data_IF_377350470399
#
_entry.id   IF_377350470399
#
_cell.length_a   1.000
_cell.length_b   1.000
_cell.length_c   1.000
_cell.angle_alpha   90.00
_cell.angle_beta   90.00
_cell.angle_gamma   90.00
#
_symmetry.space_group_name_H-M   'P 1'
#
loop_
_entity.id
_entity.type
_entity.pdbx_description
1 polymer ?
#
# COMPACT_ATOMS: atom_id res chain seq x y z
N UNK A 1 -14.05 -12.62 10.45
CA UNK A 1 -13.26 -12.60 11.32
C UNK A 1 -13.17 -11.01 11.44
N UNK A 2 -13.12 -11.08 13.40
CA UNK A 2 -13.26 -10.07 13.78
C UNK A 2 -11.42 -9.31 13.90
N UNK A 3 -11.63 -8.24 14.48
CA UNK A 3 -10.95 -7.52 15.11
C UNK A 3 -10.18 -8.38 16.26
N UNK A 4 -8.71 -8.60 16.57
CA UNK A 4 -7.78 -9.09 17.68
C UNK A 4 -7.20 -7.28 18.33
N UNK A 5 -7.55 -7.13 19.57
CA UNK A 5 -7.01 -6.12 19.86
C UNK A 5 -6.56 -6.33 21.41
N UNK A 6 -5.61 -5.57 21.61
CA UNK A 6 -4.21 -5.44 23.09
C UNK A 6 -3.87 -4.67 23.31
N UNK A 7 -3.02 -4.02 24.96
CA UNK A 7 -2.73 -3.48 25.19
C UNK A 7 -0.83 -3.79 24.98
N UNK A 8 -0.28 -2.41 24.61
CA UNK A 8 0.94 -2.69 24.51
C UNK A 8 2.39 -3.49 25.47
N UNK A 9 1.69 -3.92 26.91
CA UNK A 9 2.01 -4.42 27.20
C UNK A 9 2.09 -6.19 27.00
N UNK A 10 1.22 -6.50 26.31
CA UNK A 10 0.69 -7.78 25.85
C UNK A 10 1.06 -7.91 24.24
N UNK A 11 1.86 -6.83 23.72
CA UNK A 11 2.82 -7.13 22.69
C UNK A 11 3.75 -8.00 22.49
N UNK A 12 4.47 -8.02 24.09
CA UNK A 12 5.53 -8.89 24.70
C UNK A 12 6.74 -8.59 23.91
N UNK A 13 6.98 -6.90 24.09
CA UNK A 13 7.96 -6.00 24.18
C UNK A 13 7.88 -5.59 22.73
N UNK A 14 7.59 -5.94 21.75
CA UNK A 14 7.88 -5.55 20.09
C UNK A 14 7.68 -4.26 20.01
N UNK A 15 8.28 -3.74 19.25
CA UNK A 15 8.55 -2.14 19.35
C UNK A 15 7.28 -1.45 18.17
N UNK A 16 7.21 -2.33 17.14
CA UNK A 16 6.23 -2.07 15.80
C UNK A 16 5.27 -3.34 15.62
N UNK A 17 4.14 -2.87 15.25
CA UNK A 17 3.32 -3.32 14.52
C UNK A 17 3.63 -4.99 13.62
N UNK A 18 4.55 -4.02 12.46
CA UNK A 18 5.17 -5.13 11.54
C UNK A 18 6.04 -6.67 12.64
N UNK A 19 7.04 -6.13 13.57
CA UNK A 19 7.69 -6.76 14.40
C UNK A 19 6.91 -7.76 15.33
N UNK A 20 5.72 -7.18 15.76
CA UNK A 20 4.90 -8.24 16.51
C UNK A 20 4.13 -9.14 15.57
N UNK A 21 3.65 -9.03 14.00
CA UNK A 21 2.82 -9.62 13.37
C UNK A 21 3.85 -10.74 12.51
N UNK A 22 5.29 -10.32 11.57
CA UNK A 22 6.47 -11.22 11.60
C UNK A 22 6.56 -12.32 12.91
N UNK A 23 6.67 -12.47 14.04
CA UNK A 23 6.49 -13.43 15.31
C UNK A 23 5.51 -14.05 14.93
N UNK A 24 4.34 -13.14 15.11
CA UNK A 24 2.66 -14.20 15.04
C UNK A 24 2.51 -15.62 14.29
N UNK A 25 2.93 -14.77 12.92
CA UNK A 25 2.97 -15.10 11.55
C UNK A 25 3.98 -16.37 10.99
N UNK A 26 5.12 -16.39 12.08
CA UNK A 26 6.37 -17.23 12.40
C UNK A 26 6.12 -18.74 13.18
N UNK A 27 5.97 -19.09 13.22
CA UNK A 27 5.64 -20.07 14.37
C UNK A 27 5.63 -22.12 13.94
N UNK A 28 6.08 -22.91 14.46
CA UNK A 28 5.64 -24.14 14.28
C UNK A 28 5.80 -24.64 15.27
N UNK A 29 4.40 -26.00 15.39
CA UNK A 29 3.81 -26.51 16.08
C UNK A 29 3.22 -27.94 15.65
N UNK A 30 3.48 -28.96 16.91
CA UNK A 30 2.78 -30.30 16.37
C UNK A 30 1.58 -30.42 15.92
N UNK A 31 1.68 -31.47 14.75
CA UNK A 31 0.12 -31.71 14.13
C UNK A 31 -0.55 -33.24 14.28
N UNK A 32 -1.79 -32.83 15.06
CA UNK A 32 -2.37 -34.13 15.43
C UNK A 32 -2.28 -35.33 14.87
N UNK A 33 -1.72 -35.82 13.54
CA UNK A 33 -1.73 -36.60 12.93
C UNK A 33 -0.11 -37.11 12.82
N UNK A 34 0.62 -36.27 14.13
CA UNK A 34 2.03 -36.30 13.57
C UNK A 34 2.98 -35.63 12.70
N UNK A 35 3.84 -35.18 13.09
CA UNK A 35 5.17 -34.32 12.50
C UNK A 35 4.60 -32.59 12.99
N UNK A 36 5.24 -31.99 12.45
CA UNK A 36 5.15 -30.36 12.88
C UNK A 36 4.17 -29.63 11.51
N UNK A 37 3.44 -29.04 11.97
CA UNK A 37 3.18 -27.84 10.81
C UNK A 37 3.21 -26.52 11.55
N UNK A 38 3.55 -25.50 10.43
CA UNK A 38 3.82 -24.31 10.76
C UNK A 38 3.61 -22.91 9.21
N UNK A 39 4.16 -21.70 10.23
CA UNK A 39 4.46 -20.68 8.75
C UNK A 39 5.76 -19.63 9.13
N UNK A 40 6.16 -19.48 8.12
CA UNK A 40 7.59 -18.44 8.11
C UNK A 40 7.55 -17.70 7.24
N UNK A 41 7.40 -16.31 7.87
CA UNK A 41 7.59 -14.87 7.06
C UNK A 41 8.66 -15.16 6.46
N UNK A 42 8.96 -14.79 5.02
CA UNK A 42 10.03 -14.47 4.70
C UNK A 42 10.57 -12.86 4.07
N UNK A 43 9.28 -12.04 3.93
CA UNK A 43 9.17 -11.26 3.97
C UNK A 43 7.87 -10.42 4.38
N UNK A 44 8.57 -8.71 4.94
CA UNK A 44 6.63 -8.37 5.32
C UNK A 44 7.29 -6.87 5.05
N UNK A 45 6.00 -6.29 4.82
CA UNK A 45 6.26 -4.18 5.30
C UNK A 45 4.86 -4.18 6.00
N UNK A 46 5.15 -3.09 6.69
CA UNK A 46 4.28 -2.30 7.60
C UNK A 46 3.69 -1.33 6.99
N UNK A 47 3.36 -0.07 6.06
CA UNK A 47 3.66 1.22 5.67
C UNK A 47 2.74 1.86 6.72
N UNK A 48 3.35 2.66 7.07
CA UNK A 48 2.83 3.40 8.21
C UNK A 48 2.35 3.09 9.19
N UNK A 49 2.22 1.94 9.88
CA UNK A 49 1.70 0.81 10.75
C UNK A 49 -0.07 0.98 10.39
N UNK A 50 -0.32 1.36 9.43
CA UNK A 50 -1.72 0.94 8.86
C UNK A 50 -2.09 -0.41 8.31
N UNK A 51 -1.56 -0.95 7.41
CA UNK A 51 -1.70 -2.15 6.67
C UNK A 51 -0.33 -2.84 6.73
N UNK A 52 -0.45 -4.47 7.52
CA UNK A 52 0.77 -5.46 7.03
C UNK A 52 0.52 -5.90 6.14
N UNK A 53 1.77 -6.31 5.57
CA UNK A 53 1.68 -7.13 4.17
C UNK A 53 3.15 -7.93 4.19
N UNK A 54 2.78 -9.31 4.28
CA UNK A 54 3.95 -10.58 4.15
C UNK A 54 3.58 -11.15 3.06
N UNK A 55 5.04 -12.43 2.67
CA UNK A 55 4.87 -13.36 1.99
C UNK A 55 5.28 -14.67 3.44
N UNK A 56 4.33 -15.52 3.37
CA UNK A 56 4.51 -16.73 4.22
C UNK A 56 4.24 -17.74 3.79
N UNK A 57 5.68 -18.73 3.88
CA UNK A 57 5.64 -19.71 3.75
C UNK A 57 4.78 -20.71 4.84
N UNK A 58 3.94 -21.74 4.44
CA UNK A 58 3.37 -23.22 4.88
C UNK A 58 5.22 -23.58 5.45
N UNK A 59 5.26 -24.26 6.65
CA UNK A 59 6.24 -25.25 6.56
C UNK A 59 5.87 -26.73 7.14
N UNK A 60 6.19 -27.58 6.69
CA UNK A 60 5.88 -28.66 7.36
C UNK A 60 7.07 -29.98 7.88
N UNK A 61 7.51 -30.01 9.26
CA UNK A 61 8.15 -31.03 9.50
C UNK A 61 9.55 -30.39 9.25
N UNK A 62 9.93 -28.82 9.14
CA UNK A 62 10.47 -28.30 8.40
C UNK A 62 10.73 -28.01 6.98
N UNK A 63 10.10 -28.39 6.36
CA UNK A 63 10.22 -28.53 4.77
C UNK A 63 9.49 -27.33 4.32
N UNK A 64 9.79 -26.39 3.41
CA UNK A 64 9.27 -25.22 2.63
C UNK A 64 7.93 -25.86 1.71
N UNK A 65 6.78 -25.44 2.14
CA UNK A 65 5.88 -25.48 0.50
C UNK A 65 5.54 -24.12 0.23
N UNK A 66 4.02 -24.33 0.24
CA UNK A 66 3.13 -23.26 -0.91
C UNK A 66 4.11 -21.38 -0.28
N UNK A 67 4.14 -20.38 -0.88
CA UNK A 67 4.42 -19.12 -0.44
C UNK A 67 3.04 -18.16 -0.56
N UNK A 68 1.99 -17.51 0.30
CA UNK A 68 1.14 -16.72 0.27
C UNK A 68 1.02 -15.91 0.92
N UNK A 69 0.37 -14.70 0.74
CA UNK A 69 0.24 -13.36 1.28
C UNK A 69 -0.95 -13.09 2.15
N UNK A 70 -0.29 -13.03 3.20
CA UNK A 70 -1.15 -12.24 4.69
C UNK A 70 -1.12 -10.70 4.48
N UNK A 71 -2.11 -10.20 4.53
CA UNK A 71 -2.66 -8.55 4.80
C UNK A 71 -3.34 -8.51 6.58
N UNK A 72 -2.64 -7.39 6.71
CA UNK A 72 -3.47 -7.08 8.06
C UNK A 72 -3.90 -5.90 8.08
N UNK A 73 -5.19 -5.55 8.57
CA UNK A 73 -5.18 -4.18 8.49
C UNK A 73 -4.65 -3.76 10.38
N UNK A 74 -4.30 -2.78 10.47
CA UNK A 74 -3.76 -2.48 11.96
C UNK A 74 -4.29 -1.36 12.12
N UNK A 75 -4.75 -1.51 13.95
CA UNK A 75 -4.83 -0.20 14.73
C UNK A 75 -3.76 -0.13 15.46
N UNK A 76 -3.03 1.64 15.18
CA UNK A 76 -2.11 1.65 16.44
C UNK A 76 -3.28 2.86 17.12
N UNK A 77 -2.67 3.15 17.69
CA UNK A 77 -3.75 4.15 19.09
C UNK A 77 -3.01 4.25 20.40
N UNK A 78 -1.48 5.08 20.79
CA UNK A 78 -1.44 4.84 21.45
C UNK A 78 -1.54 5.62 23.05
N UNK A 79 -2.64 6.35 22.31
CA UNK A 79 -3.53 7.00 23.20
C UNK A 79 -4.87 6.61 23.43
N UNK A 80 -4.97 4.99 23.28
CA UNK A 80 -6.15 4.33 23.37
C UNK A 80 -6.85 4.54 24.85
N UNK A 81 -7.91 5.36 25.03
CA UNK A 81 -8.54 5.30 26.79
C UNK A 81 -8.54 4.12 27.13
N UNK A 82 -9.56 3.06 26.28
CA UNK A 82 -9.37 1.56 26.82
C UNK A 82 -8.12 0.64 27.23
N UNK A 83 -6.71 1.30 26.96
CA UNK A 83 -5.73 0.63 27.57
C UNK A 83 -5.58 0.31 26.09
N UNK A 84 -5.91 -0.19 25.04
CA UNK A 84 -5.77 -1.31 24.11
C UNK A 84 -5.77 -0.44 22.75
N UNK A 85 -4.25 -0.62 23.29
CA UNK A 85 -3.43 0.03 22.00
C UNK A 85 -2.94 0.06 20.63
N UNK A 86 -2.86 -1.39 20.63
CA UNK A 86 -3.24 -2.25 19.42
C UNK A 86 -3.72 -2.84 18.45
N UNK A 87 -3.89 -3.02 17.34
CA UNK A 87 -5.06 -4.20 17.29
C UNK A 87 -4.84 -5.03 15.81
N UNK A 88 -5.45 -5.49 15.77
CA UNK A 88 -5.23 -6.49 14.00
C UNK A 88 -6.29 -7.01 13.49
N UNK A 89 -6.61 -7.19 12.00
CA UNK A 89 -7.41 -8.05 11.13
C UNK A 89 -6.93 -8.63 10.61
N UNK A 90 -6.54 -10.03 10.33
CA UNK A 90 -5.87 -10.89 9.60
C UNK A 90 -6.52 -11.27 8.34
N UNK A 91 -5.99 -11.26 6.97
CA UNK A 91 -7.07 -11.88 5.95
C UNK A 91 -5.80 -12.51 5.00
N UNK A 92 -6.47 -13.18 4.03
CA UNK A 92 -5.16 -13.88 3.12
C UNK A 92 -5.82 -13.24 1.81
N UNK A 93 -4.92 -13.30 1.01
CA UNK A 93 -4.93 -12.88 -0.57
C UNK A 93 -6.33 -13.32 -1.09
N UNK A 94 -6.85 -14.63 -0.97
CA UNK A 94 -7.50 -15.64 -1.24
C UNK A 94 -9.03 -14.57 -0.58
N UNK A 95 -8.98 -13.83 0.17
CA UNK A 95 -10.01 -12.95 0.68
C UNK A 95 -10.61 -12.18 -0.41
N UNK A 96 -9.14 -11.20 -1.48
CA UNK A 96 -9.66 -10.22 -1.73
C UNK A 96 -9.62 -9.16 -1.15
N UNK A 97 -8.52 -8.80 -0.21
CA UNK A 97 -8.20 -7.24 0.19
C UNK A 97 -8.63 -6.11 -0.77
N UNK A 98 -9.24 -5.00 -0.08
CA UNK A 98 -9.06 -3.61 -0.44
C UNK A 98 -7.90 -2.92 -0.74
N UNK A 99 -7.30 -3.87 0.19
CA UNK A 99 -5.85 -2.94 0.51
C UNK A 99 -5.02 -3.96 -0.44
N UNK A 100 -4.76 -2.97 -1.71
CA UNK A 100 -3.62 -3.10 -2.18
C UNK A 100 -2.53 -2.25 -2.56
N UNK A 101 -1.79 -1.87 -1.31
CA UNK A 101 -0.33 -0.99 -1.30
C UNK A 101 0.96 -2.32 -0.98
N UNK A 102 0.80 -3.34 -1.34
CA UNK A 102 1.50 -4.44 -1.22
C UNK A 102 2.75 -4.48 -1.95
N UNK A 103 3.97 -4.53 -1.51
CA UNK A 103 5.25 -3.56 -1.89
C UNK A 103 5.74 -5.17 -3.07
N UNK A 104 6.48 -4.80 -4.24
CA UNK A 104 6.56 -5.35 -5.17
C UNK A 104 7.66 -6.78 -4.50
N UNK A 105 8.65 -6.85 -4.10
CA UNK A 105 9.49 -7.99 -3.46
C UNK A 105 8.68 -9.01 -2.39
N UNK A 106 7.45 -8.19 -2.00
CA UNK A 106 6.65 -9.61 -1.44
C UNK A 106 5.48 -10.06 -2.41
N UNK A 107 5.33 -9.66 -3.67
CA UNK A 107 4.74 -10.25 -4.59
C UNK A 107 5.22 -11.31 -5.51
N UNK A 108 6.74 -10.74 -5.37
CA UNK A 108 7.46 -11.69 -6.16
C UNK A 108 8.19 -12.80 -5.34
N UNK A 109 7.49 -13.25 -4.09
CA UNK A 109 7.71 -14.33 -3.27
C UNK A 109 6.68 -15.78 -3.29
N UNK A 110 5.44 -14.73 -3.85
CA UNK A 110 3.94 -15.82 -3.81
C UNK A 110 4.15 -16.75 -4.72
N UNK A 111 4.07 -18.17 -4.39
CA UNK A 111 3.37 -19.35 -5.50
C UNK A 111 2.19 -18.99 -6.26
N UNK A 112 2.53 -19.27 -7.32
CA UNK A 112 0.84 -19.05 -8.48
C UNK A 112 0.12 -20.06 -8.10
N UNK A 113 -0.74 -19.14 -7.86
CA UNK A 113 -2.20 -19.78 -7.45
C UNK A 113 -3.23 -19.64 -8.93
N UNK A 114 -4.38 -20.41 -8.67
CA UNK A 114 -5.86 -20.51 -9.35
C UNK A 114 -6.59 -19.38 -8.60
N UNK A 115 -6.48 -18.80 -7.09
CA UNK A 115 -7.92 -18.17 -6.95
C UNK A 115 -7.92 -17.24 -7.34
N UNK A 116 -9.32 -16.52 -8.09
CA UNK A 116 -9.56 -15.42 -8.37
C UNK A 116 -9.02 -14.47 -7.84
N UNK A 117 -9.99 -14.32 -6.54
CA UNK A 117 -9.70 -13.20 -5.45
C UNK A 117 -8.22 -12.86 -5.02
N UNK A 118 -7.38 -13.71 -5.00
CA UNK A 118 -5.92 -13.66 -5.03
C UNK A 118 -5.04 -13.06 -6.16
N UNK A 119 -5.42 -13.58 -7.63
CA UNK A 119 -5.24 -13.19 -8.54
C UNK A 119 -5.61 -11.77 -8.96
N UNK A 120 -6.82 -10.85 -8.46
CA UNK A 120 -7.25 -9.74 -8.48
C UNK A 120 -6.40 -8.92 -7.87
N UNK A 121 -6.36 -9.02 -6.62
CA UNK A 121 -5.60 -8.93 -5.25
C UNK A 121 -4.39 -8.52 -5.97
N UNK A 122 -3.63 -9.41 -6.18
CA UNK A 122 -2.17 -9.47 -7.03
C UNK A 122 -2.30 -7.95 -7.95
N UNK A 123 -3.01 -8.27 -9.03
CA UNK A 123 -3.11 -7.54 -10.49
C UNK A 123 -3.43 -5.49 -9.38
N UNK A 124 -4.08 -5.31 -8.56
CA UNK A 124 -4.71 -4.12 -8.25
C UNK A 124 -3.21 -3.91 -7.11
N UNK A 125 -2.50 -4.61 -6.56
CA UNK A 125 -1.10 -4.40 -5.84
C UNK A 125 -0.08 -3.74 -6.95
N UNK A 126 0.24 -4.79 -8.35
CA UNK A 126 0.66 -4.19 -9.21
C UNK A 126 0.50 -2.76 -9.91
N UNK A 127 -0.87 -2.89 -10.66
CA UNK A 127 -1.49 -1.60 -11.12
C UNK A 127 -1.14 -0.36 -9.96
N UNK A 128 -0.79 -0.70 -8.70
CA UNK A 128 -0.85 0.53 -7.43
C UNK A 128 0.91 1.09 -7.78
N UNK A 129 1.63 0.18 -7.78
CA UNK A 129 2.89 0.13 -7.87
C UNK A 129 3.22 0.94 -8.58
N UNK A 130 2.75 0.43 -9.75
CA UNK A 130 3.18 1.16 -11.46
C UNK A 130 2.47 2.57 -11.58
N UNK A 131 1.47 3.07 -10.36
CA UNK A 131 0.95 4.25 -10.49
C UNK A 131 1.51 5.11 -9.72
N UNK A 132 2.45 4.76 -8.75
CA UNK A 132 3.13 5.27 -8.12
C UNK A 132 4.73 5.28 -8.68
N UNK A 133 5.19 4.68 -8.81
CA UNK A 133 6.37 4.97 -9.80
C UNK A 133 6.40 5.63 -10.92
N UNK A 134 5.14 6.46 -11.74
CA UNK A 134 5.43 7.34 -12.67
C UNK A 134 6.41 8.53 -12.62
N UNK A 135 7.11 8.75 -13.24
CA UNK A 135 7.58 10.41 -13.41
C UNK A 135 6.76 11.12 -13.62
N UNK A 136 7.25 12.23 -13.23
CA UNK A 136 6.46 13.53 -13.51
C UNK A 136 7.79 14.57 -12.98
N UNK A 137 8.01 15.52 -13.53
CA UNK A 137 8.49 16.56 -13.89
C UNK A 137 7.86 17.92 -13.26
N UNK A 138 8.72 18.81 -12.41
CA UNK A 138 8.20 20.29 -12.41
C UNK A 138 8.01 20.64 -13.60
N UNK A 139 6.64 21.43 -14.16
CA UNK A 139 6.40 22.40 -14.99
C UNK A 139 5.38 21.47 -16.00
N UNK A 140 5.31 19.97 -15.88
CA UNK A 140 4.02 19.43 -16.50
C UNK A 140 2.73 19.54 -16.22
N UNK A 141 2.01 19.64 -17.37
CA UNK A 141 1.16 19.91 -17.11
C UNK A 141 0.28 19.07 -16.73
N UNK A 142 -1.05 18.15 -16.23
CA UNK A 142 -1.47 17.48 -15.55
C UNK A 142 -3.07 17.69 -15.64
N UNK A 143 -4.07 16.74 -16.09
CA UNK A 143 -4.99 16.33 -15.73
C UNK A 143 -5.55 15.54 -15.50
N UNK A 144 -6.54 15.63 -14.57
CA UNK A 144 -7.58 14.78 -13.62
C UNK A 144 -8.41 13.98 -14.28
N UNK A 145 -8.99 12.66 -13.89
CA UNK A 145 -9.88 12.21 -14.82
C UNK A 145 -11.23 12.67 -14.61
N UNK A 146 -11.33 13.38 -12.99
CA UNK A 146 -12.79 14.57 -13.02
C UNK A 146 -12.48 15.64 -11.84
N UNK A 147 -12.66 16.82 -12.05
CA UNK A 147 -12.69 17.92 -11.30
C UNK A 147 -12.60 17.71 -9.66
N UNK A 148 -11.68 18.12 -9.42
CA UNK A 148 -11.59 18.65 -7.64
C UNK A 148 -12.07 19.64 -6.96
N UNK A 149 -13.03 19.13 -6.08
CA UNK A 149 -12.94 20.40 -5.08
C UNK A 149 -12.25 20.52 -3.88
N UNK A 150 -11.61 21.44 -3.74
CA UNK A 150 -10.66 21.94 -2.80
C UNK A 150 -11.93 22.85 -1.73
N UNK A 151 -10.81 23.19 -0.41
CA UNK A 151 -11.57 23.17 0.73
C UNK A 151 -11.55 25.34 1.07
N UNK A 152 -10.79 25.66 -0.55
CA UNK A 152 -11.50 27.29 -0.60
C UNK A 152 -12.57 27.60 -1.28
N UNK A 153 -13.06 26.10 -2.06
CA UNK A 153 -13.87 26.70 -3.09
C UNK A 153 -13.64 26.44 -4.55
N UNK A 154 -12.46 26.41 -4.94
CA UNK A 154 -11.90 26.16 -6.21
C UNK A 154 -11.89 24.82 -6.88
N UNK A 155 -12.69 24.84 -7.61
CA UNK A 155 -13.05 23.42 -8.31
C UNK A 155 -11.66 23.29 -9.88
N UNK A 156 -10.97 22.38 -9.91
CA UNK A 156 -10.05 22.35 -10.55
C UNK A 156 -10.07 20.97 -11.11
N UNK A 157 -9.62 20.81 -12.57
CA UNK A 157 -9.70 19.51 -13.05
C UNK A 157 -7.65 19.21 -13.79
N UNK A 158 -7.01 20.29 -14.09
CA UNK A 158 -6.01 20.66 -14.72
C UNK A 158 -4.83 21.12 -13.96
N UNK A 159 -3.65 20.86 -13.61
CA UNK A 159 -2.76 21.39 -12.77
C UNK A 159 -1.31 21.43 -13.81
N UNK A 160 -0.72 22.33 -12.93
CA UNK A 160 0.51 22.47 -13.15
C UNK A 160 1.56 22.21 -12.26
N UNK A 161 2.64 20.85 -12.45
CA UNK A 161 3.22 20.87 -11.48
C UNK A 161 4.71 20.69 -11.02
N UNK A 162 4.46 21.24 -9.58
CA UNK A 162 6.02 22.47 -9.01
C UNK A 162 6.38 21.33 -7.64
N UNK A 163 7.58 20.64 -7.74
CA UNK A 163 7.79 19.62 -7.39
C UNK A 163 9.49 20.61 -6.41
N UNK A 164 9.29 20.15 -5.11
CA UNK A 164 9.94 21.27 -4.29
C UNK A 164 10.57 19.89 -3.33
N UNK A 165 11.52 19.60 -3.75
CA UNK A 165 12.39 18.47 -2.85
C UNK A 165 11.62 17.24 -3.34
N UNK A 166 11.25 16.50 -2.34
CA UNK A 166 10.23 15.57 -2.32
C UNK A 166 9.03 15.53 -2.06
N UNK A 167 8.34 16.67 -2.18
CA UNK A 167 6.72 17.43 -2.20
C UNK A 167 6.00 17.41 -3.73
N UNK A 168 4.77 17.66 -3.98
CA UNK A 168 4.43 17.77 -5.38
C UNK A 168 3.71 18.92 -4.75
N UNK A 169 3.45 19.73 -5.37
CA UNK A 169 2.58 20.82 -5.03
C UNK A 169 1.74 20.99 -6.74
N UNK A 170 0.48 20.61 -6.96
CA UNK A 170 -0.37 21.43 -7.77
C UNK A 170 0.01 23.03 -8.04
N UNK A 171 -0.04 23.30 -8.88
CA UNK A 171 -0.06 24.96 -9.18
C UNK A 171 -1.77 25.15 -10.43
N UNK A 172 -2.07 26.33 -10.17
CA UNK A 172 -3.79 26.24 -10.85
C UNK A 172 -3.15 27.08 -12.46
N UNK A 173 -3.42 26.42 -13.33
CA UNK A 173 -2.75 27.02 -14.36
C UNK A 173 -2.79 28.66 -14.71
N UNK A 174 -4.18 29.14 -14.48
CA UNK A 174 -4.64 30.32 -14.42
C UNK A 174 -3.95 31.55 -13.62
N UNK A 175 -4.50 30.88 -12.42
CA UNK A 175 -3.95 31.97 -10.95
C UNK A 175 -2.50 31.48 -10.37
N UNK A 176 -1.94 30.83 -10.82
CA UNK A 176 -1.08 29.94 -10.16
C UNK A 176 -0.52 29.39 -8.54
N UNK A 177 -1.98 29.90 -7.54
CA UNK A 177 -2.38 29.54 -6.62
C UNK A 177 -1.91 27.85 -6.17
N UNK A 178 -1.33 27.88 -5.32
CA UNK A 178 -0.85 26.33 -5.07
C UNK A 178 -1.81 25.00 -4.35
N UNK A 179 -2.48 24.18 -4.60
CA UNK A 179 -3.03 22.83 -4.08
C UNK A 179 -2.43 21.98 -3.87
N UNK A 180 -3.12 20.98 -3.03
CA UNK A 180 -2.56 19.24 -2.58
C UNK A 180 -3.62 18.73 -2.93
N UNK A 181 -3.38 17.52 -3.71
CA UNK A 181 -4.16 16.43 -3.61
C UNK A 181 -3.57 15.15 -2.81
N UNK A 182 -4.03 14.61 -1.64
CA UNK A 182 -3.47 13.31 -1.06
C UNK A 182 -3.30 12.44 -1.51
N UNK A 183 -1.88 11.62 -1.60
CA UNK A 183 -1.78 10.44 -2.38
C UNK A 183 -2.09 11.23 -3.73
N UNK A 184 -1.52 12.54 -4.67
CA UNK A 184 -1.42 12.44 -5.83
C UNK A 184 -1.22 11.27 -6.86
N UNK A 185 -0.04 10.91 -6.24
CA UNK A 185 0.72 9.78 -7.36
C UNK A 185 0.08 8.52 -7.45
N UNK A 186 -0.94 8.14 -6.58
CA UNK A 186 -1.98 6.86 -6.72
C UNK A 186 -3.15 7.65 -7.58
N UNK A 187 -3.42 8.49 -8.16
CA UNK A 187 -4.65 9.47 -8.54
C UNK A 187 -4.34 9.33 -10.49
N UNK A 188 -5.19 8.69 -10.85
CA UNK A 188 -5.17 8.38 -12.32
C UNK A 188 -5.28 9.62 -13.53
N UNK A 189 -4.10 10.94 -12.96
CA UNK A 189 -3.97 11.49 -13.50
C UNK A 189 -3.11 11.30 -14.70
N UNK A 190 -3.25 12.13 -15.94
CA UNK A 190 -2.37 11.89 -17.35
C UNK A 190 -1.70 13.14 -17.67
N UNK A 191 -0.84 13.03 -18.67
CA UNK A 191 -0.03 14.71 -19.04
C UNK A 191 -0.68 15.25 -19.84
N UNK A 192 -1.02 16.28 -19.92
CA UNK A 192 -1.13 17.09 -20.65
C UNK A 192 -0.41 17.14 -22.22
N UNK A 193 -0.29 16.80 -23.17
CA UNK A 193 0.81 17.46 -24.12
C UNK A 193 0.84 18.72 -24.27
N UNK A 194 1.76 19.77 -24.24
CA UNK A 194 1.76 20.86 -24.87
C UNK A 194 2.53 21.36 -25.90
N UNK A 195 1.29 20.99 -27.12
CA UNK A 195 1.88 21.36 -28.44
C UNK A 195 2.55 22.97 -28.43
N UNK A 196 3.93 22.19 -28.47
CA UNK A 196 4.84 23.65 -29.12
C UNK A 196 4.54 23.74 -30.25
N UNK A 197 3.62 25.14 -30.68
CA UNK A 197 4.26 25.79 -31.84
C UNK A 197 4.94 26.25 -32.25
N UNK A 198 6.03 25.41 -32.98
CA UNK A 198 7.44 25.77 -33.50
C UNK A 198 6.75 26.94 -34.17
N UNK A 199 7.12 28.46 -33.90
CA UNK A 199 7.19 29.49 -34.67
C UNK A 199 8.23 29.18 -36.04
N UNK A 200 7.42 28.79 -37.29
CA UNK A 200 7.44 28.91 -38.38
C UNK A 200 8.02 30.03 -39.00
N UNK A 201 9.26 30.66 -38.95
CA UNK A 201 10.24 31.32 -39.41
C UNK A 201 9.94 31.70 -41.17
N UNK A 202 8.71 32.53 -41.43
CA UNK A 202 8.87 32.56 -43.24
C UNK A 202 10.01 33.83 -43.27
N UNK A 203 11.13 33.12 -44.12
CA UNK A 203 12.46 34.00 -44.28
C UNK A 203 12.01 34.42 -45.70
#
# INVERSE_FOLDING_TARGET
>A
MGWLTMSRHSMGGHATAKAYLDDQFTYERDHPKGGTRGLKVLASSCPANRVYYAAAQVTRDGIGGEVFAIVCLVLWNPRSASGENFGYKDMTENMGPCEAACPAAILDLLTPTTNEHALDWRRRCREALARRSRKIETGARIKLPAPVRFSDGHVGEEFIVDRIGRRVILRDPETRMPYRIGRFMDQAWTIVPETKVHKTLFA
#
